data_IF_562147880910
#
_entry.id   IF_562147880910
#
_cell.length_a   1.000
_cell.length_b   1.000
_cell.length_c   1.000
_cell.angle_alpha   90.00
_cell.angle_beta   90.00
_cell.angle_gamma   90.00
#
_symmetry.space_group_name_H-M   'P 1'
#
loop_
_entity.id
_entity.type
_entity.pdbx_description
1 polymer ?
#
# COMPACT_ATOMS: atom_id res chain seq x y z
N UNK A 1 -8.68 10.91 0.82
CA UNK A 1 -8.62 10.02 2.38
C UNK A 1 -9.68 9.94 3.27
N UNK A 2 -10.64 10.64 3.33
CA UNK A 2 -11.80 10.75 4.36
C UNK A 2 -12.76 10.08 3.59
N UNK A 3 -13.09 10.82 2.36
CA UNK A 3 -13.99 10.41 1.28
C UNK A 3 -13.88 9.36 0.50
N UNK A 4 -12.41 8.69 0.17
CA UNK A 4 -12.45 7.73 -0.31
C UNK A 4 -13.02 6.81 1.05
N UNK A 5 -12.71 6.49 1.89
CA UNK A 5 -12.96 5.14 2.76
C UNK A 5 -14.46 5.80 2.88
N UNK A 6 -15.55 6.40 2.23
CA UNK A 6 -16.76 6.78 3.20
C UNK A 6 -17.39 7.06 2.06
N UNK A 7 -17.41 7.30 0.71
CA UNK A 7 -18.04 6.92 -0.44
C UNK A 7 -18.29 5.84 -0.60
N UNK A 8 -18.07 4.05 -0.68
CA UNK A 8 -18.74 3.03 -0.69
C UNK A 8 -19.76 2.81 -0.07
N UNK A 9 -19.85 3.72 1.34
CA UNK A 9 -20.88 3.52 2.36
C UNK A 9 -22.22 4.39 2.23
N UNK A 10 -21.48 5.56 1.66
CA UNK A 10 -22.56 6.27 0.99
C UNK A 10 -23.92 6.13 -0.33
N UNK A 11 -22.60 5.38 -1.59
CA UNK A 11 -23.43 5.27 -2.51
C UNK A 11 -22.95 3.82 -3.02
N UNK A 12 -24.49 3.64 -2.98
CA UNK A 12 -24.76 2.14 -2.98
C UNK A 12 -24.34 1.83 -4.53
N UNK A 13 -25.45 2.43 -5.62
CA UNK A 13 -25.40 2.11 -6.97
C UNK A 13 -23.57 2.10 -7.36
N UNK A 14 -23.54 1.19 -8.09
CA UNK A 14 -22.07 0.61 -8.96
C UNK A 14 -21.63 1.77 -9.56
N UNK A 15 -22.36 2.58 -10.96
CA UNK A 15 -22.49 3.23 -12.00
C UNK A 15 -22.43 4.47 -10.40
N UNK A 16 -22.50 5.21 -9.94
CA UNK A 16 -22.57 6.35 -9.28
C UNK A 16 -21.46 6.20 -8.51
N UNK A 17 -20.94 4.94 -7.84
CA UNK A 17 -19.42 4.59 -7.06
C UNK A 17 -18.32 4.77 -8.15
N UNK A 18 -18.57 4.30 -9.36
CA UNK A 18 -17.31 4.42 -10.35
C UNK A 18 -17.23 5.55 -10.37
N UNK A 19 -18.10 6.79 -10.59
CA UNK A 19 -17.96 8.06 -11.09
C UNK A 19 -17.21 9.20 -10.18
N UNK A 20 -17.88 8.57 -9.03
CA UNK A 20 -17.15 9.15 -7.69
C UNK A 20 -15.90 9.16 -7.35
N UNK A 21 -15.54 7.59 -7.73
CA UNK A 21 -14.00 7.31 -7.69
C UNK A 21 -13.79 7.91 -8.83
N UNK A 22 -13.82 8.56 -10.20
CA UNK A 22 -13.32 9.18 -11.55
C UNK A 22 -12.99 10.30 -11.00
N UNK A 23 -13.99 11.07 -10.25
CA UNK A 23 -13.52 12.50 -9.74
C UNK A 23 -12.94 12.47 -8.50
N UNK A 24 -12.46 11.76 -7.63
CA UNK A 24 -11.43 11.55 -6.69
C UNK A 24 -9.99 10.88 -6.79
N UNK A 25 -10.12 10.52 -8.44
CA UNK A 25 -9.04 10.27 -9.30
C UNK A 25 -8.39 11.46 -9.69
N UNK A 26 -9.20 11.96 -10.83
CA UNK A 26 -8.78 13.45 -11.19
C UNK A 26 -8.36 14.51 -9.64
N UNK A 27 -8.95 14.29 -8.75
CA UNK A 27 -8.56 15.36 -7.74
C UNK A 27 -7.09 14.45 -7.26
N UNK A 28 -6.72 13.33 -6.86
CA UNK A 28 -5.27 12.93 -6.90
C UNK A 28 -4.51 13.41 -7.97
N UNK A 29 -4.55 13.04 -8.81
CA UNK A 29 -4.16 13.60 -10.42
C UNK A 29 -3.41 15.41 -10.16
N UNK A 30 -4.54 15.92 -9.48
CA UNK A 30 -4.39 17.25 -9.27
C UNK A 30 -3.14 18.05 -8.13
N UNK A 31 -3.45 17.03 -7.00
CA UNK A 31 -2.47 16.74 -5.79
C UNK A 31 -1.32 16.54 -6.06
N UNK A 32 -1.04 15.53 -6.83
CA UNK A 32 0.25 15.17 -7.41
C UNK A 32 1.04 16.21 -8.47
N UNK A 33 0.04 16.79 -8.93
CA UNK A 33 0.95 18.08 -9.74
C UNK A 33 1.07 19.10 -8.51
N UNK A 34 0.59 19.48 -8.07
CA UNK A 34 1.00 20.09 -6.80
C UNK A 34 2.20 20.22 -6.39
N UNK A 35 2.08 18.82 -5.22
CA UNK A 35 3.39 18.55 -5.32
C UNK A 35 4.64 18.50 -5.65
N UNK A 36 4.75 18.18 -7.11
CA UNK A 36 5.13 18.65 -8.05
C UNK A 36 5.89 19.63 -8.51
N UNK A 37 5.11 20.63 -8.53
CA UNK A 37 5.39 22.16 -9.06
C UNK A 37 5.01 23.10 -8.03
N UNK A 38 4.51 22.88 -6.87
CA UNK A 38 4.60 24.08 -5.81
C UNK A 38 3.57 25.32 -6.25
N UNK A 39 2.51 24.32 -7.85
CA UNK A 39 1.62 25.23 -7.84
C UNK A 39 0.10 25.21 -7.05
N UNK A 40 0.24 25.93 -5.97
CA UNK A 40 -1.51 25.71 -5.16
C UNK A 40 -2.77 26.62 -5.97
N UNK A 41 -2.61 27.08 -6.92
CA UNK A 41 -3.62 27.58 -7.46
C UNK A 41 -4.66 26.31 -8.17
N UNK A 42 -4.05 25.08 -8.01
CA UNK A 42 -4.63 23.75 -7.92
C UNK A 42 -5.16 23.44 -7.99
N UNK A 43 -5.71 24.02 -6.22
CA UNK A 43 -6.26 23.45 -5.13
C UNK A 43 -7.38 23.76 -5.59
N UNK A 44 -8.37 24.79 -6.15
CA UNK A 44 -9.62 24.89 -6.77
C UNK A 44 -10.21 23.64 -7.65
N UNK A 45 -9.18 23.03 -8.42
CA UNK A 45 -10.04 21.96 -9.05
C UNK A 45 -9.94 20.75 -8.52
N UNK A 46 -9.62 20.60 -7.13
CA UNK A 46 -9.57 19.23 -6.08
C UNK A 46 -10.61 19.81 -5.32
N UNK A 47 -11.03 21.15 -4.82
CA UNK A 47 -11.94 21.08 -4.13
C UNK A 47 -13.51 21.08 -5.04
N UNK A 48 -13.24 21.38 -6.48
CA UNK A 48 -14.36 21.61 -7.38
C UNK A 48 -14.51 19.62 -7.58
N UNK A 49 -13.75 18.73 -7.42
CA UNK A 49 -13.99 17.33 -7.85
C UNK A 49 -14.30 16.42 -6.27
N UNK A 50 -14.05 17.29 -5.85
CA UNK A 50 -14.06 16.57 -4.43
C UNK A 50 -15.32 16.77 -3.56
N UNK A 51 -16.21 18.08 -4.20
CA UNK A 51 -17.49 18.45 -3.65
C UNK A 51 -18.34 18.27 -4.59
N UNK A 52 -18.80 19.13 -5.86
CA UNK A 52 -19.40 19.28 -7.21
C UNK A 52 -19.22 17.74 -7.49
N UNK A 53 -17.94 17.49 -7.79
CA UNK A 53 -17.85 16.47 -9.18
C UNK A 53 -18.48 15.08 -8.15
N UNK A 54 -18.26 14.82 -7.02
CA UNK A 54 -18.69 13.30 -6.14
C UNK A 54 -19.75 13.62 -6.27
N UNK A 55 -20.81 15.07 -5.90
CA UNK A 55 -22.17 15.35 -5.51
C UNK A 55 -22.99 14.74 -6.99
N UNK A 56 -22.60 15.49 -7.96
CA UNK A 56 -22.85 14.77 -9.29
C UNK A 56 -23.10 14.07 -9.73
N UNK A 57 -22.14 12.63 -9.42
CA UNK A 57 -22.16 11.19 -9.84
C UNK A 57 -22.83 10.71 -9.43
N UNK A 58 -24.28 10.94 -8.50
CA UNK A 58 -25.27 10.23 -8.33
C UNK A 58 -26.95 11.07 -9.11
N UNK A 59 -27.64 10.03 -9.64
CA UNK A 59 -28.76 10.73 -9.92
C UNK A 59 -30.15 11.09 -9.08
N UNK A 60 -29.96 10.43 -7.45
CA UNK A 60 -30.54 10.59 -6.91
C UNK A 60 -30.33 10.56 -5.25
N UNK A 61 -31.10 11.12 -4.35
CA UNK A 61 -30.50 11.05 -3.10
C UNK A 61 -30.20 9.92 -2.50
N UNK A 62 -29.35 9.01 -2.04
CA UNK A 62 -29.47 7.97 -0.65
C UNK A 62 -30.43 8.46 0.45
N UNK A 63 -31.30 7.96 0.90
CA UNK A 63 -31.60 8.43 2.17
C UNK A 63 -31.73 7.68 2.73
N UNK A 64 -31.01 6.73 3.47
CA UNK A 64 -30.01 5.75 4.27
C UNK A 64 -28.98 7.03 5.45
N UNK A 65 -29.55 6.53 6.42
CA UNK A 65 -28.43 6.48 7.42
C UNK A 65 -27.62 6.28 7.33
N UNK A 66 -25.82 6.77 6.82
CA UNK A 66 -24.44 6.23 6.68
C UNK A 66 -23.59 6.73 8.19
N UNK A 67 -23.51 5.97 9.21
CA UNK A 67 -22.14 5.96 10.08
C UNK A 67 -21.00 5.89 9.01
N UNK A 68 -20.37 7.24 9.04
CA UNK A 68 -18.99 7.75 8.70
C UNK A 68 -18.00 7.55 9.94
N UNK A 69 -16.91 6.24 8.87
CA UNK A 69 -15.82 6.58 9.51
C UNK A 69 -14.70 7.26 9.62
N UNK A 70 -13.39 7.17 10.58
CA UNK A 70 -12.13 7.71 10.03
C UNK A 70 -11.10 6.75 9.07
N UNK A 71 -10.52 7.04 8.85
CA UNK A 71 -9.58 6.72 7.62
C UNK A 71 -8.71 5.97 8.13
N UNK A 72 -8.67 4.52 7.77
CA UNK A 72 -7.64 3.52 9.10
C UNK A 72 -6.49 3.37 7.74
N UNK A 73 -6.18 3.89 6.75
CA UNK A 73 -5.07 3.53 5.61
C UNK A 73 -3.88 4.10 5.79
N UNK A 74 -3.97 4.96 6.97
CA UNK A 74 -2.51 5.32 7.00
C UNK A 74 -2.12 4.10 8.42
N UNK A 75 -3.03 3.92 9.29
CA UNK A 75 -2.56 2.95 10.60
C UNK A 75 -2.16 1.83 10.24
N UNK A 76 -3.31 1.08 8.55
CA UNK A 76 -2.92 0.11 7.76
C UNK A 76 -1.49 0.01 7.32
N UNK A 77 -1.22 0.84 6.62
CA UNK A 77 -0.43 1.20 6.18
C UNK A 77 1.52 1.13 7.22
N UNK A 78 1.25 1.79 8.20
CA UNK A 78 1.50 1.68 9.98
C UNK A 78 2.05 0.20 9.92
N UNK A 79 0.84 -0.29 9.80
CA UNK A 79 0.97 -1.82 10.69
C UNK A 79 1.64 -2.83 9.39
N UNK A 80 1.53 -2.49 8.18
CA UNK A 80 1.62 -3.22 7.39
C UNK A 80 3.86 -3.13 7.03
N UNK A 81 4.27 -2.19 7.38
CA UNK A 81 5.58 -1.82 7.64
C UNK A 81 6.27 -2.63 8.57
N UNK A 82 5.47 -2.43 9.21
CA UNK A 82 6.18 -3.03 11.08
C UNK A 82 6.39 -4.65 10.97
N UNK A 83 5.00 -5.41 10.41
CA UNK A 83 4.83 -6.38 9.57
C UNK A 83 5.89 -6.79 8.87
N UNK A 84 5.63 -6.13 7.96
CA UNK A 84 6.97 -6.78 6.57
C UNK A 84 8.58 -6.18 7.28
N UNK A 85 8.65 -5.66 8.61
CA UNK A 85 10.28 -4.64 8.30
C UNK A 85 11.53 -5.88 8.30
N UNK A 86 10.90 -7.13 9.59
CA UNK A 86 12.08 -8.14 9.01
C UNK A 86 11.99 -9.08 7.51
N UNK A 87 11.32 -9.34 6.91
CA UNK A 87 11.34 -9.51 5.27
C UNK A 87 12.00 -8.49 4.90
N UNK A 88 11.99 -7.50 5.36
CA UNK A 88 12.56 -5.92 3.92
C UNK A 88 14.13 -6.24 4.59
N UNK A 89 14.37 -6.30 5.88
CA UNK A 89 15.93 -6.44 6.31
C UNK A 89 16.49 -7.25 6.07
N UNK A 90 15.83 -8.83 5.43
CA UNK A 90 16.55 -10.02 4.88
C UNK A 90 16.81 -10.02 3.54
N UNK A 91 15.60 -9.15 2.74
CA UNK A 91 16.08 -8.92 1.50
C UNK A 91 16.86 -7.83 0.98
N UNK A 92 17.06 -6.88 2.06
CA UNK A 92 18.60 -5.67 1.94
C UNK A 92 20.02 -6.67 1.89
N UNK A 93 20.19 -7.58 2.68
CA UNK A 93 21.21 -8.51 2.92
C UNK A 93 21.11 -9.04 1.72
N UNK A 94 20.24 -10.09 1.49
CA UNK A 94 20.25 -10.58 0.13
C UNK A 94 20.68 -9.97 -1.22
N UNK A 95 19.93 -8.82 -1.27
CA UNK A 95 19.84 -8.07 -2.55
C UNK A 95 21.23 -7.53 -3.02
N UNK A 96 22.29 -6.92 -2.11
CA UNK A 96 23.56 -6.41 -1.92
C UNK A 96 24.26 -7.61 -2.51
N UNK A 97 24.25 -8.78 -2.32
CA UNK A 97 25.10 -9.82 -2.77
C UNK A 97 24.58 -10.34 -4.29
N UNK A 98 23.35 -10.40 -4.09
CA UNK A 98 22.76 -10.59 -5.96
C UNK A 98 22.63 -9.84 -6.63
N UNK A 99 23.04 -8.69 -6.77
CA UNK A 99 22.90 -7.08 -7.54
C UNK A 99 21.64 -7.01 -8.02
N UNK A 100 20.53 -7.19 -7.07
CA UNK A 100 19.30 -7.56 -7.64
C UNK A 100 18.45 -6.15 -6.96
N UNK A 101 17.28 -5.94 -7.07
CA UNK A 101 16.11 -4.78 -6.52
C UNK A 101 15.48 -5.18 -5.27
N UNK A 102 15.90 -4.82 -4.33
CA UNK A 102 14.93 -5.10 -2.99
C UNK A 102 13.53 -6.16 -3.45
N UNK A 103 13.03 -5.51 -4.38
CA UNK A 103 11.38 -5.52 -4.57
C UNK A 103 11.47 -6.81 -5.04
N UNK A 104 12.54 -7.57 -6.18
CA UNK A 104 12.74 -8.10 -6.79
C UNK A 104 12.73 -9.61 -6.06
N UNK A 105 14.10 -8.73 -4.88
CA UNK A 105 14.63 -10.31 -3.95
C UNK A 105 13.31 -10.61 -3.43
N UNK A 106 12.48 -9.48 -2.85
CA UNK A 106 11.27 -9.78 -2.14
C UNK A 106 10.35 -10.78 -2.82
N UNK A 107 10.12 -10.59 -3.87
CA UNK A 107 9.00 -11.20 -4.40
C UNK A 107 9.73 -12.78 -4.95
N UNK A 108 10.93 -12.97 -5.86
CA UNK A 108 11.48 -14.25 -6.50
C UNK A 108 12.44 -15.01 -5.39
N UNK A 109 12.94 -14.40 -4.54
CA UNK A 109 14.30 -14.90 -3.72
C UNK A 109 13.67 -15.47 -2.64
N UNK A 110 13.25 -14.75 -1.48
CA UNK A 110 12.50 -14.89 -0.01
C UNK A 110 12.11 -16.17 0.23
N UNK A 111 11.04 -16.58 -1.19
CA UNK A 111 9.81 -17.39 -0.83
C UNK A 111 11.08 -18.78 -0.83
N UNK A 112 11.66 -19.02 -1.60
CA UNK A 112 13.11 -19.88 -1.98
C UNK A 112 13.74 -20.13 -0.88
N UNK A 113 14.16 -19.40 -0.32
CA UNK A 113 15.38 -19.19 0.88
C UNK A 113 13.79 -19.45 1.72
N UNK A 114 12.74 -19.01 1.91
CA UNK A 114 11.89 -19.77 3.21
C UNK A 114 12.09 -21.57 3.18
N UNK A 115 12.27 -22.42 1.84
CA UNK A 115 12.17 -23.60 1.52
C UNK A 115 13.32 -24.23 1.78
N UNK A 116 14.34 -23.55 1.90
CA UNK A 116 15.58 -23.94 1.61
C UNK A 116 15.72 -24.17 3.37
N UNK A 117 15.49 -23.33 4.05
CA UNK A 117 15.93 -22.97 5.73
C UNK A 117 14.85 -23.88 6.52
N UNK A 118 13.47 -23.97 6.09
CA UNK A 118 12.41 -25.96 6.33
C UNK A 118 13.42 -26.94 5.92
N UNK A 119 13.91 -27.18 4.95
CA UNK A 119 14.54 -28.61 4.22
C UNK A 119 15.95 -29.00 4.49
N UNK A 120 16.67 -28.26 4.79
CA UNK A 120 18.13 -28.20 4.47
C UNK A 120 19.23 -27.57 5.74
N UNK A 121 19.09 -28.00 6.70
CA UNK A 121 20.07 -27.28 7.63
C UNK A 121 21.34 -27.03 7.34
N UNK A 122 22.01 -27.84 6.62
CA UNK A 122 23.17 -27.72 6.55
C UNK A 122 23.50 -26.32 5.07
N UNK A 123 22.70 -26.35 4.22
CA UNK A 123 22.75 -25.24 3.59
C UNK A 123 22.34 -23.91 3.85
N UNK A 124 21.30 -24.01 5.20
CA UNK A 124 20.87 -22.66 5.73
C UNK A 124 21.87 -22.00 6.51
N UNK A 125 22.74 -22.74 7.29
CA UNK A 125 23.91 -22.29 7.87
C UNK A 125 24.91 -22.16 7.30
N UNK A 126 25.41 -22.24 5.97
CA UNK A 126 26.00 -21.26 4.88
C UNK A 126 25.37 -20.62 4.41
N UNK A 127 24.32 -20.01 4.24
CA UNK A 127 23.61 -19.52 3.35
C UNK A 127 23.81 -18.36 4.62
N UNK A 128 23.36 -18.83 5.92
CA UNK A 128 23.07 -18.05 7.09
C UNK A 128 24.36 -16.72 7.61
N UNK A 129 25.69 -17.82 7.43
CA UNK A 129 26.76 -16.96 7.43
C UNK A 129 27.20 -16.42 6.29
N UNK A 130 27.26 -16.36 5.17
CA UNK A 130 27.59 -15.83 3.84
C UNK A 130 26.58 -14.33 3.82
N UNK A 131 25.21 -14.43 4.52
CA UNK A 131 24.69 -13.36 4.49
C UNK A 131 23.99 -12.46 5.67
N UNK A 132 25.20 -12.88 6.59
CA UNK A 132 25.12 -12.28 8.47
C UNK A 132 23.74 -11.96 8.97
N UNK A 133 23.03 -13.45 8.59
CA UNK A 133 21.88 -13.54 9.22
C UNK A 133 21.55 -13.28 11.06
N UNK A 134 20.60 -12.56 11.12
CA UNK A 134 20.43 -12.75 13.18
C UNK A 134 19.96 -13.97 13.14
N UNK A 135 19.87 -14.17 14.26
CA UNK A 135 18.85 -14.80 15.17
C UNK A 135 18.05 -15.37 14.77
N UNK A 136 16.82 -13.62 14.92
CA UNK A 136 15.57 -13.76 14.58
C UNK A 136 15.26 -13.70 13.28
N UNK A 137 16.02 -13.33 12.62
CA UNK A 137 16.04 -13.81 10.79
C UNK A 137 15.86 -14.82 10.11
N UNK A 138 16.57 -15.51 11.02
CA UNK A 138 16.83 -17.14 10.40
C UNK A 138 15.73 -17.55 11.27
N UNK A 139 14.69 -17.74 12.44
CA UNK A 139 13.74 -17.81 13.08
C UNK A 139 12.89 -17.31 11.92
N UNK A 140 12.46 -16.01 11.25
CA UNK A 140 11.54 -15.87 10.56
C UNK A 140 11.80 -16.61 9.33
N UNK A 141 12.89 -16.86 8.51
CA UNK A 141 12.68 -18.01 7.72
C UNK A 141 12.54 -19.26 7.53
N UNK A 142 12.69 -19.74 9.04
CA UNK A 142 12.26 -21.10 9.23
C UNK A 142 11.21 -21.45 9.35
N UNK A 143 10.15 -20.37 10.01
CA UNK A 143 8.42 -20.32 10.05
C UNK A 143 7.84 -20.48 8.53
#
# INVERSE_FOLDING_TARGET
LWVDENLPYEYKKPKDLAEAYHYVSQADLFNRRIRRWQHWRFLVYINAFLSGGIASSKDSKYSEFVQYKPTMRILKLWMANQKYAKRKAIAEKIHEKMHTSVKETVKSVVPYMQVIFKQNKEMSGKIAAELDLDEEEVEWLCK
#
